data_IF_825908156716
#
_entry.id   IF_825908156716
#
_cell.length_a   1.000
_cell.length_b   1.000
_cell.length_c   1.000
_cell.angle_alpha   90.00
_cell.angle_beta   90.00
_cell.angle_gamma   90.00
#
_symmetry.space_group_name_H-M   'P 1'
#
loop_
_entity.id
_entity.type
_entity.pdbx_description
1 polymer ?
#
# COMPACT_ATOMS: atom_id res chain seq x y z
N UNK A 1 5.99 -0.68 31.07
CA UNK A 1 6.54 -0.74 29.67
C UNK A 1 4.98 0.17 28.90
N UNK A 2 4.00 0.17 29.18
CA UNK A 2 3.40 0.75 28.47
C UNK A 2 3.06 2.09 29.85
N UNK A 3 3.03 1.87 30.57
CA UNK A 3 2.65 2.90 32.21
C UNK A 3 4.16 4.04 32.09
N UNK A 4 4.98 3.55 31.76
CA UNK A 4 6.41 3.91 31.52
C UNK A 4 6.50 5.09 30.49
N UNK A 5 5.90 4.92 29.55
CA UNK A 5 5.36 5.82 28.19
C UNK A 5 4.22 7.19 29.03
N UNK A 6 3.00 6.45 29.35
CA UNK A 6 1.97 7.10 29.92
C UNK A 6 3.08 8.05 31.24
N UNK A 7 3.78 7.44 31.54
CA UNK A 7 3.88 8.55 32.73
C UNK A 7 5.17 9.44 32.58
N UNK A 8 5.40 9.53 31.52
CA UNK A 8 6.38 10.11 30.51
C UNK A 8 8.14 9.61 31.08
N UNK A 9 8.38 8.81 31.72
CA UNK A 9 9.56 7.85 32.22
C UNK A 9 10.66 7.54 30.67
N UNK A 10 9.60 6.86 29.42
CA UNK A 10 9.97 6.97 28.62
C UNK A 10 9.49 7.75 27.06
N UNK A 11 10.29 8.09 26.31
CA UNK A 11 10.17 9.20 25.47
C UNK A 11 9.86 8.54 23.72
N UNK A 12 10.13 7.31 23.87
CA UNK A 12 10.64 6.39 22.92
C UNK A 12 9.53 5.28 22.55
N UNK A 13 9.28 4.59 21.57
CA UNK A 13 8.37 3.55 21.24
C UNK A 13 9.39 2.58 19.79
N UNK A 14 9.21 1.37 20.07
CA UNK A 14 10.19 0.86 18.99
C UNK A 14 9.17 0.52 17.93
N UNK A 15 9.32 0.09 16.85
CA UNK A 15 8.38 -0.06 15.81
C UNK A 15 7.64 -1.44 16.38
N UNK A 16 8.26 -2.06 17.10
CA UNK A 16 7.66 -3.54 17.29
C UNK A 16 6.82 -2.89 18.19
N UNK A 17 6.53 -2.08 19.24
CA UNK A 17 6.24 -1.49 20.38
C UNK A 17 4.61 -0.68 19.97
N UNK A 18 5.00 -0.51 18.63
CA UNK A 18 3.98 0.64 17.90
C UNK A 18 3.37 -0.53 17.32
N UNK A 19 3.68 -1.82 16.71
CA UNK A 19 2.63 -2.59 15.74
C UNK A 19 1.87 -3.15 17.13
N UNK A 20 2.48 -3.35 18.30
CA UNK A 20 1.71 -4.34 19.48
C UNK A 20 0.70 -3.07 20.09
N UNK A 21 1.19 -2.20 20.22
CA UNK A 21 0.13 -0.99 20.54
C UNK A 21 -1.00 -0.44 19.53
N UNK A 22 -1.08 -1.14 18.30
CA UNK A 22 -2.00 -1.07 17.24
C UNK A 22 -2.78 -1.89 17.42
N UNK A 23 -2.47 -3.43 17.49
CA UNK A 23 -3.11 -4.23 17.28
C UNK A 23 -3.93 -4.56 18.96
N UNK A 24 -3.53 -3.77 20.21
CA UNK A 24 -4.29 -3.96 21.46
C UNK A 24 -5.35 -3.05 21.41
N UNK A 25 -4.85 -1.68 20.68
CA UNK A 25 -6.18 -0.66 20.62
C UNK A 25 -7.00 -0.75 19.26
N UNK A 26 -7.34 -2.01 18.54
CA UNK A 26 -8.25 -2.88 17.12
C UNK A 26 -8.03 -1.33 16.54
N UNK A 27 -6.44 -0.99 15.77
CA UNK A 27 -6.03 0.04 14.93
C UNK A 27 -5.43 -0.46 14.41
N UNK A 28 -4.75 0.87 13.48
CA UNK A 28 -3.84 0.26 12.34
C UNK A 28 -2.31 1.29 13.13
N UNK A 29 -0.98 0.89 12.62
CA UNK A 29 -0.04 1.21 13.64
C UNK A 29 0.13 3.21 12.39
N UNK A 30 -0.75 3.19 11.47
CA UNK A 30 -0.69 4.41 10.81
C UNK A 30 -1.43 5.49 11.95
N UNK A 31 -2.56 5.18 12.03
CA UNK A 31 -3.47 5.97 12.77
C UNK A 31 -2.87 6.22 13.68
N UNK A 32 -1.79 5.34 14.58
CA UNK A 32 -1.56 6.07 15.66
C UNK A 32 -0.30 7.19 15.78
N UNK A 33 0.84 7.10 14.76
CA UNK A 33 1.95 7.61 14.18
C UNK A 33 1.00 8.76 13.94
N UNK A 34 -0.20 9.09 12.65
CA UNK A 34 -0.79 10.56 12.40
C UNK A 34 -2.19 10.24 12.77
N UNK A 35 -2.51 10.68 13.86
CA UNK A 35 -3.58 10.65 13.87
C UNK A 35 -4.55 12.12 13.48
N UNK A 36 -5.82 12.13 13.58
CA UNK A 36 -6.60 12.64 12.87
C UNK A 36 -6.57 14.46 13.98
N UNK A 37 -7.52 15.70 13.09
CA UNK A 37 -7.63 15.60 11.71
C UNK A 37 -6.04 15.55 11.04
N UNK A 38 -6.85 14.88 9.56
CA UNK A 38 -6.19 14.83 8.46
C UNK A 38 -5.48 16.12 7.39
N UNK A 39 -6.81 17.20 7.20
CA UNK A 39 -6.48 18.16 6.96
C UNK A 39 -4.85 19.35 7.17
N UNK A 40 -4.48 18.69 8.09
CA UNK A 40 -3.69 19.78 8.85
C UNK A 40 -2.03 19.89 8.02
N UNK A 41 -1.25 20.76 7.88
CA UNK A 41 -0.26 20.32 7.21
C UNK A 41 1.04 20.46 8.36
N UNK A 42 1.87 20.02 8.09
CA UNK A 42 2.58 18.82 9.41
C UNK A 42 4.30 19.00 8.85
N UNK A 43 5.36 19.07 9.86
CA UNK A 43 6.60 18.78 9.17
C UNK A 43 7.22 17.83 9.53
N UNK A 44 7.05 17.49 8.16
CA UNK A 44 7.04 15.39 8.00
C UNK A 44 9.01 15.69 8.20
N UNK A 45 10.24 16.65 7.18
CA UNK A 45 11.18 16.48 7.54
C UNK A 45 11.42 17.53 8.08
N UNK A 46 12.94 17.62 8.32
CA UNK A 46 13.77 18.84 8.45
C UNK A 46 13.06 20.10 7.54
N UNK A 47 12.20 21.41 7.50
CA UNK A 47 11.99 22.17 6.61
C UNK A 47 11.10 21.63 5.83
N UNK A 48 10.34 20.40 5.92
CA UNK A 48 9.56 20.13 4.57
C UNK A 48 8.12 19.85 5.29
N UNK A 49 7.06 21.12 5.33
CA UNK A 49 5.88 20.96 5.09
C UNK A 49 5.16 20.32 4.31
N UNK A 50 4.55 19.30 4.89
CA UNK A 50 3.38 18.40 3.89
C UNK A 50 1.75 18.03 4.34
N UNK A 51 0.73 18.20 3.62
CA UNK A 51 0.09 17.91 4.42
C UNK A 51 -0.15 16.45 4.58
N UNK A 52 -0.73 16.43 5.93
CA UNK A 52 -0.69 15.51 7.36
C UNK A 52 -1.26 13.62 6.34
N UNK A 53 -2.19 14.29 5.39
CA UNK A 53 -3.12 13.25 4.29
C UNK A 53 -2.02 12.59 3.57
N UNK A 54 -1.04 13.29 2.62
CA UNK A 54 -0.40 13.14 1.88
C UNK A 54 1.05 11.93 2.26
N UNK A 55 1.88 12.38 3.50
CA UNK A 55 2.22 11.79 4.69
C UNK A 55 1.60 10.45 4.54
N UNK A 56 0.46 10.57 5.25
CA UNK A 56 0.08 8.97 5.46
C UNK A 56 -0.23 7.91 4.02
N UNK A 57 -0.23 8.60 2.93
CA UNK A 57 -0.22 7.89 1.69
C UNK A 57 1.30 7.43 1.26
N UNK A 58 2.30 8.69 1.37
CA UNK A 58 3.42 8.14 1.33
C UNK A 58 4.11 7.35 1.58
N UNK A 59 3.97 7.39 3.44
CA UNK A 59 4.11 6.09 4.34
C UNK A 59 3.58 4.69 4.09
N UNK A 60 2.60 4.35 3.40
CA UNK A 60 1.44 3.04 2.77
C UNK A 60 2.32 3.25 1.95
N UNK A 61 3.17 3.62 1.15
CA UNK A 61 3.78 2.86 -0.31
C UNK A 61 2.58 2.71 -1.06
N UNK A 62 1.73 2.87 -1.40
CA UNK A 62 0.64 2.78 -2.15
C UNK A 62 0.49 3.66 -3.95
N UNK A 63 -0.22 3.18 -5.04
CA UNK A 63 0.58 3.91 -5.96
C UNK A 63 0.72 5.36 -6.07
N UNK A 64 0.18 6.16 -5.43
CA UNK A 64 -0.05 7.53 -4.88
C UNK A 64 1.24 7.72 -4.24
N UNK A 65 2.10 6.87 -3.36
CA UNK A 65 3.24 7.22 -2.77
C UNK A 65 4.27 8.41 -3.28
N UNK A 66 4.24 7.64 -4.49
CA UNK A 66 5.01 8.39 -5.71
C UNK A 66 4.64 9.86 -5.82
N UNK A 67 3.43 10.09 -5.60
CA UNK A 67 3.11 11.81 -6.02
C UNK A 67 3.79 12.57 -4.51
N UNK A 68 3.54 11.96 -3.44
CA UNK A 68 3.42 12.19 -2.28
C UNK A 68 5.37 12.48 -1.97
N UNK A 69 5.92 11.69 -2.42
CA UNK A 69 7.35 11.61 -2.33
C UNK A 69 8.21 12.72 -1.84
N UNK A 70 8.30 12.84 -0.69
CA UNK A 70 9.38 13.81 -0.09
C UNK A 70 10.11 14.74 -0.65
N UNK A 71 10.82 14.13 -1.08
CA UNK A 71 12.00 14.15 -2.42
C UNK A 71 12.10 15.51 -3.71
N UNK A 72 10.82 15.34 -3.69
CA UNK A 72 10.36 16.28 -5.14
C UNK A 72 11.11 17.48 -4.75
N UNK A 73 11.42 18.04 -3.53
CA UNK A 73 11.91 19.44 -2.61
C UNK A 73 13.02 19.54 -2.30
N UNK A 74 13.75 18.33 -1.96
CA UNK A 74 15.51 17.87 -1.58
C UNK A 74 16.38 17.11 -2.59
N UNK A 75 15.84 17.50 -4.23
CA UNK A 75 16.97 17.09 -5.29
C UNK A 75 17.21 15.25 -4.95
N UNK A 76 16.38 14.38 -4.36
CA UNK A 76 16.62 13.18 -4.34
C UNK A 76 15.93 12.44 -5.82
N UNK A 77 16.05 11.44 -6.52
CA UNK A 77 15.64 10.78 -7.64
C UNK A 77 14.31 10.40 -7.28
N UNK A 78 13.76 10.61 -7.68
CA UNK A 78 12.58 9.84 -7.91
C UNK A 78 12.44 8.51 -8.59
N UNK A 79 13.69 8.20 -9.61
CA UNK A 79 13.86 7.02 -9.80
C UNK A 79 14.85 6.14 -8.83
N UNK A 80 15.37 6.40 -8.12
CA UNK A 80 15.51 5.66 -6.58
C UNK A 80 14.75 5.42 -5.78
N UNK A 81 13.67 6.16 -5.17
CA UNK A 81 12.53 5.93 -4.50
C UNK A 81 11.62 4.38 -5.17
N UNK A 82 11.80 4.88 -6.28
CA UNK A 82 10.47 3.98 -7.64
C UNK A 82 11.17 2.51 -7.59
N UNK A 83 12.73 2.67 -7.42
CA UNK A 83 13.22 1.35 -7.66
C UNK A 83 13.45 0.76 -6.50
N UNK A 84 13.21 1.28 -5.36
CA UNK A 84 13.72 0.82 -3.82
C UNK A 84 11.87 0.19 -3.33
N UNK A 85 10.97 0.73 -4.00
CA UNK A 85 9.71 0.11 -3.29
C UNK A 85 8.90 -0.45 -4.44
N UNK A 86 9.72 -0.64 -5.66
CA UNK A 86 8.77 -1.88 -6.85
C UNK A 86 8.76 -3.16 -6.41
N UNK A 87 9.79 -3.93 -5.70
CA UNK A 87 9.05 -4.80 -5.12
C UNK A 87 7.53 -4.92 -4.74
N UNK A 88 7.64 -4.23 -3.62
CA UNK A 88 5.94 -3.76 -2.82
C UNK A 88 5.57 -3.16 -3.70
N UNK A 89 5.53 -2.56 -4.72
CA UNK A 89 4.23 -2.24 -6.16
C UNK A 89 3.91 -3.53 -6.41
N UNK A 90 5.00 -4.64 -7.04
CA UNK A 90 4.65 -5.54 -7.71
C UNK A 90 3.65 -6.59 -7.02
N UNK A 91 4.56 -7.12 -5.84
CA UNK A 91 3.43 -7.77 -4.72
C UNK A 91 2.31 -7.43 -4.72
N UNK A 92 1.89 -5.71 -4.43
CA UNK A 92 0.47 -5.44 -4.90
C UNK A 92 -0.31 -5.68 -5.85
N UNK A 93 -0.01 -5.80 -6.72
CA UNK A 93 -0.48 -5.88 -7.85
C UNK A 93 -0.52 -7.34 -8.77
N UNK A 94 0.05 -7.95 -7.75
CA UNK A 94 0.04 -9.25 -7.83
C UNK A 94 -1.06 -10.05 -6.97
N UNK A 95 -1.32 -9.46 -5.72
CA UNK A 95 -2.18 -9.74 -5.07
C UNK A 95 -3.20 -9.21 -5.21
N UNK A 96 -3.95 -7.98 -6.05
CA UNK A 96 -5.19 -7.51 -6.75
C UNK A 96 -5.25 -8.78 -7.64
N UNK A 97 -4.72 -8.77 -8.85
CA UNK A 97 -4.74 -9.62 -9.85
C UNK A 97 -5.15 -11.16 -9.31
N UNK A 98 -4.30 -11.47 -8.82
CA UNK A 98 -5.38 -13.24 -8.17
C UNK A 98 -6.32 -12.86 -7.21
N UNK A 99 -6.67 -11.80 -6.73
CA UNK A 99 -8.15 -11.77 -6.58
C UNK A 99 -9.41 -11.99 -7.22
N UNK A 100 -9.23 -11.16 -8.32
CA UNK A 100 -9.75 -10.32 -9.48
C UNK A 100 -9.65 -12.08 -10.39
N UNK A 101 -8.51 -12.94 -10.60
CA UNK A 101 -8.40 -13.73 -11.18
C UNK A 101 -9.67 -14.83 -10.49
N UNK A 102 -9.36 -15.33 -9.16
CA UNK A 102 -9.99 -16.15 -8.20
C UNK A 102 -11.93 -15.66 -8.56
N UNK A 103 -12.02 -14.53 -8.48
CA UNK A 103 -13.01 -13.98 -8.68
C UNK A 103 -14.17 -14.12 -10.33
N UNK A 104 -13.08 -14.08 -11.24
CA UNK A 104 -13.56 -14.35 -12.44
C UNK A 104 -13.54 -15.92 -12.53
N UNK A 105 -12.95 -16.90 -12.21
CA UNK A 105 -13.02 -17.90 -12.74
C UNK A 105 -14.06 -18.57 -11.93
N UNK A 106 -14.51 -17.77 -10.47
CA UNK A 106 -15.72 -18.74 -9.86
C UNK A 106 -17.06 -17.86 -10.89
N UNK A 107 -17.00 -16.42 -11.50
CA UNK A 107 -18.09 -16.39 -12.51
C UNK A 107 -18.26 -17.07 -13.67
N UNK A 108 -17.37 -17.48 -14.24
CA UNK A 108 -17.08 -18.54 -15.36
C UNK A 108 -17.66 -19.92 -15.26
N UNK A 109 -16.99 -20.66 -13.69
CA UNK A 109 -17.65 -21.16 -13.44
C UNK A 109 -19.37 -21.47 -13.55
N UNK A 110 -19.77 -20.77 -13.17
CA UNK A 110 -21.41 -20.31 -12.94
C UNK A 110 -21.98 -20.07 -14.33
N UNK A 111 -21.33 -19.63 -15.48
CA UNK A 111 -21.77 -19.65 -16.47
C UNK A 111 -22.44 -20.85 -17.06
N UNK A 112 -23.75 -20.89 -17.74
CA UNK A 112 -24.14 -22.23 -18.09
C UNK A 112 -23.61 -22.28 -19.91
N UNK A 113 -23.58 -21.23 -20.14
CA UNK A 113 -23.67 -21.16 -22.01
C UNK A 113 -22.09 -20.41 -21.93
N UNK A 114 -21.09 -21.54 -22.37
CA UNK A 114 -19.69 -21.16 -22.75
C UNK A 114 -19.19 -20.33 -24.21
N UNK A 115 -20.42 -19.79 -25.07
CA UNK A 115 -20.49 -19.05 -25.82
C UNK A 115 -20.96 -17.80 -25.77
N UNK A 116 -21.36 -17.64 -24.31
CA UNK A 116 -22.22 -16.08 -24.06
C UNK A 116 -21.12 -15.32 -23.99
N UNK A 117 -21.27 -13.66 -24.25
CA UNK A 117 -20.82 -12.58 -24.68
C UNK A 117 -20.05 -12.54 -22.93
N UNK A 118 -20.70 -13.15 -21.81
CA UNK A 118 -20.28 -12.68 -20.17
C UNK A 118 -18.82 -13.91 -20.89
N UNK A 119 -19.32 -15.21 -20.68
CA UNK A 119 -17.91 -16.14 -21.18
C UNK A 119 -16.59 -15.40 -21.78
N UNK A 120 -16.97 -14.94 -22.84
CA UNK A 120 -16.03 -14.54 -23.33
C UNK A 120 -15.53 -13.19 -23.28
N UNK A 121 -16.48 -12.46 -22.89
CA UNK A 121 -15.51 -10.97 -21.97
C UNK A 121 -14.97 -11.59 -20.79
N UNK A 122 -15.22 -12.68 -20.09
CA UNK A 122 -14.31 -13.01 -18.52
C UNK A 122 -12.91 -13.95 -19.10
N UNK A 123 -12.71 -14.38 -20.35
CA UNK A 123 -12.00 -15.49 -20.86
C UNK A 123 -10.60 -14.16 -21.20
N UNK A 124 -11.06 -12.51 -22.02
CA UNK A 124 -10.52 -12.03 -22.39
C UNK A 124 -9.86 -11.13 -21.32
N UNK A 125 -10.36 -11.07 -20.31
CA UNK A 125 -9.75 -10.70 -19.30
C UNK A 125 -8.88 -11.52 -18.16
N UNK A 126 -9.52 -12.64 -18.32
CA UNK A 126 -8.47 -13.72 -17.64
C UNK A 126 -6.97 -13.60 -18.53
N UNK A 127 -7.05 -14.06 -19.28
CA UNK A 127 -5.64 -13.57 -20.62
C UNK A 127 -5.12 -11.66 -20.18
N UNK A 128 -5.78 -10.74 -20.35
CA UNK A 128 -5.25 -9.77 -19.74
C UNK A 128 -4.43 -9.98 -18.56
N UNK A 129 -5.42 -10.25 -17.18
CA UNK A 129 -4.46 -10.95 -15.85
C UNK A 129 -3.37 -11.64 -16.18
N UNK A 130 -3.50 -12.62 -16.69
CA UNK A 130 -2.07 -13.67 -16.70
C UNK A 130 -1.02 -13.53 -17.65
N UNK A 131 -1.10 -12.21 -18.48
CA UNK A 131 -0.16 -11.70 -18.90
C UNK A 131 0.77 -10.49 -17.69
N UNK A 132 -0.21 -9.78 -17.10
CA UNK A 132 -0.35 -8.44 -16.10
C UNK A 132 0.69 -9.29 -14.92
N UNK A 133 0.16 -10.41 -14.55
CA UNK A 133 0.94 -11.03 -13.72
C UNK A 133 2.18 -11.85 -13.88
N UNK A 134 2.73 -11.91 -15.57
CA UNK A 134 4.16 -12.32 -15.74
C UNK A 134 5.07 -11.16 -15.64
N UNK A 135 4.26 -9.93 -16.03
CA UNK A 135 4.82 -8.74 -16.19
C UNK A 135 5.02 -7.93 -14.88
N UNK A 136 4.50 -8.27 -14.25
CA UNK A 136 4.69 -8.08 -12.07
C UNK A 136 5.61 -9.26 -11.70
N UNK A 137 5.37 -9.82 -12.12
CA UNK A 137 6.67 -11.34 -11.20
C UNK A 137 7.83 -11.60 -11.71
N UNK A 138 8.17 -10.76 -12.75
CA UNK A 138 9.18 -10.48 -13.10
C UNK A 138 9.69 -8.91 -12.56
N UNK A 139 8.89 -8.25 -12.31
CA UNK A 139 9.71 -6.83 -11.60
C UNK A 139 9.40 -7.55 -9.45
N UNK A 140 8.74 -8.34 -9.19
CA UNK A 140 8.58 -8.52 -7.96
C UNK A 140 10.27 -9.17 -7.06
N UNK A 141 10.88 -9.37 -8.00
CA UNK A 141 12.57 -9.99 -7.82
C UNK A 141 12.61 -11.23 -7.32
N UNK A 142 11.25 -12.11 -6.88
CA UNK A 142 11.25 -13.57 -6.53
C UNK A 142 11.39 -14.20 -5.10
#
# INVERSE_FOLDING_TARGET
MISDLELGRRRYVTTAELVVLAAALDTTPTTLLYPPPYDEVIELLPDVMEAKINVVEWFCSDLDAMQYHPGRGIGKSIEDFHNHTMPLYSARGIAKLEQAQRSLLQSLAKEDDPDSALAQSIRRELEYIDKRLIEYREEDGG
#
